data_IF_288222719614
#
_entry.id   IF_288222719614
#
_cell.length_a   1.000
_cell.length_b   1.000
_cell.length_c   1.000
_cell.angle_alpha   90.00
_cell.angle_beta   90.00
_cell.angle_gamma   90.00
#
_symmetry.space_group_name_H-M   'P 1'
#
loop_
_entity.id
_entity.type
_entity.pdbx_description
1 polymer ?
#
# COMPACT_ATOMS: atom_id res chain seq x y z
N UNK A 1 -6.21 -9.75 2.56
CA UNK A 1 -4.73 -9.56 3.27
C UNK A 1 -4.12 -9.01 2.77
N UNK A 2 -3.66 -7.88 2.69
CA UNK A 2 -2.59 -6.95 2.01
C UNK A 2 -1.13 -7.27 2.29
N UNK A 3 -0.15 -6.67 0.83
CA UNK A 3 1.28 -6.71 0.93
C UNK A 3 1.69 -5.18 0.17
N UNK A 4 2.85 -4.96 0.36
CA UNK A 4 3.21 -4.00 -0.44
C UNK A 4 5.03 -4.19 -0.38
N UNK A 5 5.25 -3.72 -2.03
CA UNK A 5 7.10 -4.08 -1.72
C UNK A 5 7.48 -3.28 -2.81
N UNK A 6 8.71 -3.14 -2.98
CA UNK A 6 9.76 -2.08 -3.79
C UNK A 6 9.55 -3.03 -4.92
N UNK A 7 9.42 -2.32 -6.68
CA UNK A 7 9.31 -2.72 -7.21
C UNK A 7 10.00 -2.01 -8.51
N UNK A 8 10.71 -2.51 -8.89
CA UNK A 8 11.50 -1.61 -9.88
C UNK A 8 11.01 -2.09 -11.15
N UNK A 9 10.30 -0.77 -12.14
CA UNK A 9 9.86 -0.90 -13.75
C UNK A 9 10.57 -0.98 -14.60
N UNK A 10 12.01 -0.62 -14.58
CA UNK A 10 12.63 -0.56 -15.62
C UNK A 10 14.00 -1.24 -15.13
N UNK A 11 14.25 -2.05 -15.86
CA UNK A 11 16.25 -2.56 -16.13
C UNK A 11 17.02 -1.77 -15.59
N UNK A 12 16.98 -0.41 -16.92
CA UNK A 12 17.85 1.22 -16.85
C UNK A 12 17.33 1.96 -16.45
N UNK A 13 17.45 2.57 -15.58
CA UNK A 13 16.73 3.54 -15.19
C UNK A 13 16.30 3.42 -13.45
N UNK A 14 15.87 4.73 -13.03
CA UNK A 14 16.09 4.44 -11.32
C UNK A 14 14.23 5.13 -10.86
N UNK A 15 13.77 4.69 -11.86
CA UNK A 15 11.91 4.81 -11.99
C UNK A 15 11.76 3.32 -10.80
N UNK A 16 11.18 3.49 -9.90
CA UNK A 16 10.36 2.53 -8.75
C UNK A 16 8.96 2.71 -8.21
N UNK A 17 8.69 1.89 -7.74
CA UNK A 17 7.08 2.03 -7.78
C UNK A 17 6.69 0.79 -6.90
N UNK A 18 5.97 1.72 -5.88
CA UNK A 18 5.88 0.83 -4.47
C UNK A 18 4.25 0.58 -4.31
N UNK A 19 3.44 -0.54 -5.15
CA UNK A 19 2.08 -1.14 -5.08
C UNK A 19 1.91 -1.60 -3.86
N UNK A 20 0.56 -1.20 -3.78
CA UNK A 20 -0.64 -1.70 -2.32
C UNK A 20 -1.78 -3.00 -3.34
N UNK A 21 -1.01 -4.36 -3.01
CA UNK A 21 -1.85 -5.17 -3.26
C UNK A 21 -2.71 -6.04 -2.47
N UNK A 22 -3.89 -6.03 -2.76
CA UNK A 22 -5.28 -7.37 -1.79
C UNK A 22 -4.83 -8.55 -2.61
N UNK A 23 -5.15 -9.26 -1.54
CA UNK A 23 -6.04 -10.63 -2.12
C UNK A 23 -6.99 -11.05 -1.24
N UNK A 24 -7.73 -11.97 -1.45
CA UNK A 24 -8.74 -12.14 -0.86
C UNK A 24 -8.37 -13.53 -0.08
N UNK A 25 -8.92 -13.51 1.13
CA UNK A 25 -8.42 -15.18 1.89
C UNK A 25 -9.10 -16.11 2.05
N UNK A 26 -10.48 -15.55 1.45
CA UNK A 26 -11.49 -16.64 1.41
C UNK A 26 -11.19 -17.10 -0.63
N UNK A 27 -10.38 -17.00 -0.87
CA UNK A 27 -9.69 -17.86 -2.37
C UNK A 27 -8.44 -18.96 -2.14
N UNK A 28 -8.48 -19.55 -2.29
CA UNK A 28 -7.60 -20.80 -2.49
C UNK A 28 -6.53 -20.39 -2.52
N UNK A 29 -5.20 -20.91 -1.62
CA UNK A 29 -3.90 -20.53 -2.22
C UNK A 29 -3.08 -20.66 -3.38
N UNK A 30 -3.89 -22.24 -4.39
CA UNK A 30 -3.37 -22.74 -5.08
C UNK A 30 -3.75 -21.22 -6.56
N UNK A 31 -5.11 -20.88 -6.62
CA UNK A 31 -5.48 -19.57 -7.31
C UNK A 31 -4.39 -18.45 -6.85
N UNK A 32 -4.52 -17.86 -6.15
CA UNK A 32 -3.47 -16.47 -5.44
C UNK A 32 -2.56 -16.89 -6.07
N UNK A 33 -1.66 -18.30 -5.99
CA UNK A 33 -0.12 -17.82 -6.69
C UNK A 33 -0.02 -18.00 -8.28
N UNK A 34 -1.33 -18.58 -9.02
CA UNK A 34 -1.26 -18.78 -10.66
C UNK A 34 -1.25 -17.28 -10.98
N UNK A 35 -0.02 -16.98 -11.98
CA UNK A 35 -0.68 -15.46 -12.17
C UNK A 35 -1.68 -15.37 -13.05
N UNK A 36 -2.12 -16.14 -14.39
CA UNK A 36 -3.64 -16.04 -14.73
C UNK A 36 -4.48 -15.52 -14.40
N UNK A 37 -4.81 -16.05 -12.85
CA UNK A 37 -5.98 -16.29 -12.73
C UNK A 37 -6.62 -14.43 -12.17
N UNK A 38 -5.46 -13.64 -12.29
CA UNK A 38 -6.08 -12.05 -11.73
C UNK A 38 -6.36 -11.87 -10.14
N UNK A 39 -6.17 -12.32 -9.36
CA UNK A 39 -6.51 -13.08 -7.96
C UNK A 39 -5.57 -12.24 -6.90
N UNK A 40 -4.49 -11.22 -7.49
CA UNK A 40 -4.04 -10.16 -6.94
C UNK A 40 -4.52 -8.94 -7.46
N UNK A 41 -5.10 -8.16 -6.72
CA UNK A 41 -5.94 -7.17 -7.32
C UNK A 41 -4.48 -5.51 -6.49
N UNK A 42 -3.99 -4.61 -7.37
CA UNK A 42 -3.90 -3.49 -6.88
C UNK A 42 -4.64 -2.55 -6.26
N UNK A 43 -4.57 -2.17 -5.25
CA UNK A 43 -5.38 -1.09 -4.37
C UNK A 43 -4.61 0.44 -5.04
N UNK A 44 -3.55 0.92 -4.45
CA UNK A 44 -3.06 1.79 -4.47
C UNK A 44 -1.57 2.01 -4.51
N UNK A 45 -0.60 2.74 -4.71
CA UNK A 45 0.29 3.13 -5.79
C UNK A 45 0.51 4.42 -4.26
N UNK A 46 1.86 3.89 -3.71
CA UNK A 46 2.78 4.76 -2.58
C UNK A 46 3.89 5.28 -3.25
N UNK A 47 3.77 6.75 -3.60
CA UNK A 47 4.56 7.69 -3.66
C UNK A 47 5.79 7.80 -3.35
N UNK A 48 6.84 7.91 -3.92
CA UNK A 48 8.56 8.41 -3.43
C UNK A 48 7.75 10.05 -2.16
N UNK A 49 8.87 10.07 -1.63
CA UNK A 49 9.25 11.70 -0.82
C UNK A 49 9.73 12.58 -2.31
N UNK A 50 8.87 13.50 -2.16
CA UNK A 50 9.48 14.09 -3.43
C UNK A 50 10.85 14.59 -3.19
N UNK A 51 11.19 15.02 -4.68
CA UNK A 51 12.70 14.93 -4.70
C UNK A 51 13.21 16.29 -4.45
N UNK A 52 12.63 17.39 -4.27
CA UNK A 52 12.47 18.58 -3.25
C UNK A 52 12.15 19.01 -2.11
N UNK A 53 12.34 17.88 -1.36
CA UNK A 53 12.01 17.54 0.24
C UNK A 53 13.09 18.08 0.85
N UNK A 54 14.43 17.23 0.24
CA UNK A 54 15.64 17.53 0.69
C UNK A 54 15.73 19.36 1.12
N UNK A 55 15.45 19.80 -0.59
CA UNK A 55 15.60 21.16 -0.70
C UNK A 55 14.68 21.96 0.74
N UNK A 56 13.70 21.79 0.90
CA UNK A 56 12.83 22.18 1.78
C UNK A 56 13.13 22.07 2.84
N UNK A 57 13.99 20.85 3.53
CA UNK A 57 14.34 20.98 4.82
C UNK A 57 15.53 21.54 5.41
N UNK A 58 16.48 22.00 3.95
CA UNK A 58 17.87 22.46 4.55
C UNK A 58 17.27 23.81 3.94
N UNK A 59 16.35 24.27 3.42
CA UNK A 59 16.20 25.69 3.83
C UNK A 59 15.21 25.90 4.93
N UNK A 60 14.78 25.21 5.84
CA UNK A 60 14.00 25.09 6.83
C UNK A 60 14.94 25.40 8.46
N UNK A 61 15.81 23.97 8.42
CA UNK A 61 16.98 23.76 9.28
C UNK A 61 17.85 24.35 9.21
N UNK A 62 18.46 24.60 7.72
CA UNK A 62 20.28 25.02 7.75
C UNK A 62 21.08 23.85 7.56
N UNK A 63 19.94 22.71 7.60
CA UNK A 63 21.13 21.40 7.49
C UNK A 63 20.14 20.12 6.21
N UNK A 64 21.23 19.23 6.16
CA UNK A 64 20.24 18.47 5.59
C UNK A 64 19.26 17.53 6.29
N UNK A 65 18.63 16.79 6.10
CA UNK A 65 17.26 15.95 6.89
C UNK A 65 18.26 14.50 7.31
N UNK A 66 18.18 14.79 8.43
CA UNK A 66 19.21 13.15 9.41
C UNK A 66 18.10 12.18 8.70
N UNK A 67 18.81 10.81 8.50
CA UNK A 67 18.40 9.63 7.61
C UNK A 67 16.95 9.05 8.65
N UNK A 68 16.75 9.61 10.13
CA UNK A 68 15.82 9.50 11.22
C UNK A 68 14.30 10.06 10.84
N UNK A 69 14.65 11.18 10.65
CA UNK A 69 13.38 12.22 9.67
C UNK A 69 13.33 11.41 7.99
N UNK A 70 13.91 11.30 7.17
CA UNK A 70 13.64 10.80 6.03
C UNK A 70 12.49 9.16 6.70
N UNK A 71 13.19 8.72 7.39
CA UNK A 71 12.32 7.56 7.87
C UNK A 71 11.12 7.65 8.51
N UNK A 72 11.34 8.24 9.20
CA UNK A 72 10.01 9.23 9.90
C UNK A 72 8.53 10.00 8.84
N UNK A 73 9.03 10.44 8.01
CA UNK A 73 8.54 11.43 6.68
C UNK A 73 7.49 9.95 5.82
N UNK A 74 8.56 8.86 5.58
CA UNK A 74 8.67 7.84 4.67
C UNK A 74 6.90 7.21 5.38
N UNK A 75 7.57 6.95 6.83
CA UNK A 75 6.36 6.31 7.48
C UNK A 75 4.38 6.93 7.07
N UNK A 76 5.25 8.03 7.96
CA UNK A 76 3.84 9.12 7.48
C UNK A 76 3.30 9.41 6.35
N UNK A 77 3.71 9.05 4.89
CA UNK A 77 3.57 8.70 3.57
C UNK A 77 3.01 7.75 3.58
N UNK A 78 3.61 6.34 3.98
CA UNK A 78 2.56 5.31 4.17
C UNK A 78 1.25 5.31 4.69
N UNK A 79 1.66 5.60 6.05
CA UNK A 79 0.43 5.94 6.95
C UNK A 79 -0.82 6.66 6.32
N UNK A 80 -0.80 7.96 5.37
CA UNK A 80 -1.14 8.93 4.62
C UNK A 80 -1.83 8.22 3.72
N UNK A 81 -1.37 7.17 2.92
CA UNK A 81 -1.52 6.33 1.48
C UNK A 81 -2.80 5.72 2.19
N UNK A 82 -2.53 4.40 3.00
CA UNK A 82 -3.20 3.96 3.92
C UNK A 82 -4.69 4.29 4.45
N UNK A 83 -4.55 5.76 5.17
CA UNK A 83 -5.54 6.67 5.61
C UNK A 83 -6.64 6.71 4.35
N UNK A 84 -5.98 7.28 3.12
CA UNK A 84 -7.17 7.34 2.07
C UNK A 84 -7.46 5.70 1.32
N UNK A 85 -6.84 4.76 1.48
CA UNK A 85 -7.40 3.51 1.32
C UNK A 85 -8.63 3.19 2.17
N UNK A 86 -8.20 3.61 3.49
CA UNK A 86 -8.96 2.84 4.71
C UNK A 86 -9.84 4.23 5.31
N UNK A 87 -10.87 4.29 4.19
CA UNK A 87 -11.40 5.55 4.36
C UNK A 87 -12.70 5.39 5.20
N UNK A 88 -13.63 6.57 5.28
CA UNK A 88 -14.97 6.55 6.02
C UNK A 88 -15.88 5.21 5.88
N UNK A 89 -15.99 5.39 4.00
CA UNK A 89 -16.45 4.01 3.80
C UNK A 89 -16.26 2.50 4.07
N UNK A 90 -14.81 2.47 3.67
CA UNK A 90 -14.06 1.66 4.35
C UNK A 90 -14.51 1.12 5.93
N UNK A 91 -14.34 1.76 6.60
CA UNK A 91 -14.84 1.98 8.43
C UNK A 91 -16.25 1.71 8.60
N UNK A 92 -17.20 1.88 7.40
CA UNK A 92 -18.71 2.04 7.51
C UNK A 92 -18.99 0.82 7.18
N UNK A 93 -18.41 0.25 5.95
CA UNK A 93 -18.65 -1.25 5.41
C UNK A 93 -17.45 -2.52 6.68
N UNK A 94 -16.74 -1.75 7.46
CA UNK A 94 -16.35 -2.59 8.25
C UNK A 94 -16.77 -2.98 9.49
N UNK A 95 -17.24 -1.75 10.03
CA UNK A 95 -18.36 -2.26 10.86
C UNK A 95 -20.04 -2.43 10.94
N UNK A 96 -20.69 -2.33 9.72
CA UNK A 96 -21.61 -2.36 9.53
C UNK A 96 -22.12 -3.65 8.76
N UNK A 97 -20.92 -4.06 7.46
CA UNK A 97 -20.89 -4.63 6.57
C UNK A 97 -21.34 -4.10 5.16
N UNK A 98 -20.94 -5.00 4.14
CA UNK A 98 -22.04 -4.39 2.70
C UNK A 98 -22.72 -5.49 2.45
N UNK A 99 -23.86 -4.87 1.84
CA UNK A 99 -24.51 -5.85 0.96
C UNK A 99 -24.36 -5.82 -0.75
N UNK A 100 -23.52 -7.35 -1.08
CA UNK A 100 -23.46 -7.77 -2.57
C UNK A 100 -24.24 -8.66 -2.83
N UNK A 101 -24.47 -8.23 -4.18
CA UNK A 101 -25.06 -9.90 -5.14
C UNK A 101 -23.45 -10.74 -5.53
N UNK A 102 -24.26 -11.77 -5.33
CA UNK A 102 -22.85 -12.50 -5.13
C UNK A 102 -23.09 -13.65 -6.72
N UNK A 103 -22.50 -13.78 -7.65
CA UNK A 103 -22.29 -14.74 -8.64
C UNK A 103 -23.34 -15.96 -8.98
N UNK A 104 -23.68 -16.58 -7.67
CA UNK A 104 -24.66 -17.13 -7.40
C UNK A 104 -26.79 -16.88 -7.47
N UNK A 105 -26.33 -15.45 -7.34
CA UNK A 105 -27.76 -14.66 -7.21
C UNK A 105 -27.95 -14.31 -6.39
N UNK A 106 -27.48 -14.54 -5.16
CA UNK A 106 -28.32 -14.33 -3.54
C UNK A 106 -26.94 -13.12 -3.24
N UNK A 107 -27.94 -12.34 -2.20
CA UNK A 107 -27.61 -11.15 -1.77
C UNK A 107 -26.84 -11.62 -0.27
N UNK A 108 -25.19 -10.86 -0.20
CA UNK A 108 -25.02 -11.61 1.37
C UNK A 108 -24.29 -9.87 1.93
N UNK A 109 -24.17 -10.05 3.41
CA UNK A 109 -23.76 -9.02 3.62
C UNK A 109 -22.10 -9.47 4.04
N UNK A 110 -21.59 -8.78 3.56
CA UNK A 110 -20.09 -8.97 3.28
C UNK A 110 -20.03 -8.10 4.09
N UNK A 111 -18.59 -8.86 5.19
CA UNK A 111 -17.37 -7.58 6.08
C UNK A 111 -16.12 -7.71 5.60
N UNK A 112 -15.65 -6.63 5.45
CA UNK A 112 -14.27 -6.06 4.71
C UNK A 112 -13.63 -6.75 6.20
N UNK A 113 -12.52 -7.92 6.50
CA UNK A 113 -11.66 -7.99 7.54
C UNK A 113 -9.86 -8.03 6.57
N UNK A 114 -9.11 -6.68 7.32
CA UNK A 114 -8.13 -7.21 6.96
C UNK A 114 -7.08 -8.29 8.24
N UNK A 115 -7.25 -9.42 7.58
CA UNK A 115 -6.14 -10.17 8.65
C UNK A 115 -5.01 -10.23 8.69
N UNK A 116 -4.15 -9.75 7.47
CA UNK A 116 -3.05 -9.59 7.35
C UNK A 116 -2.59 -8.18 6.94
N UNK A 117 -1.59 -7.07 7.52
CA UNK A 117 -0.68 -6.18 6.28
C UNK A 117 1.13 -6.80 6.30
N UNK A 118 1.18 -7.14 5.36
CA UNK A 118 2.78 -7.32 5.29
C UNK A 118 3.55 -6.70 4.11
N UNK A 119 4.49 -5.98 4.56
CA UNK A 119 5.41 -4.80 4.08
C UNK A 119 6.81 -4.74 4.17
N UNK A 120 7.23 -5.04 2.84
CA UNK A 120 9.23 -4.66 3.37
C UNK A 120 9.20 -3.40 3.94
N UNK A 121 9.67 -3.58 4.97
CA UNK A 121 10.18 -2.22 5.67
C UNK A 121 11.67 -0.90 5.62
N UNK A 122 11.44 -0.31 4.65
CA UNK A 122 12.71 0.39 3.76
C UNK A 122 13.42 0.27 5.01
N UNK A 123 14.13 0.12 6.63
CA UNK A 123 15.05 0.87 7.17
C UNK A 123 16.31 0.36 6.70
N UNK A 124 16.54 0.09 5.30
CA UNK A 124 17.63 -0.25 4.66
C UNK A 124 18.04 0.15 2.91
N UNK A 125 17.31 0.90 2.63
CA UNK A 125 17.80 1.63 0.97
C UNK A 125 18.21 2.99 1.61
N UNK A 126 19.19 3.06 0.78
CA UNK A 126 20.60 3.96 0.52
C UNK A 126 19.29 5.13 -0.45
N UNK A 127 19.09 5.56 0.11
CA UNK A 127 18.65 7.06 -0.99
C UNK A 127 20.20 7.62 -1.86
N UNK A 128 19.54 7.10 -3.15
CA UNK A 128 21.23 6.74 -3.99
C UNK A 128 20.10 8.14 -5.24
#
# INVERSE_FOLDING_TARGET
>A
MLYSDSTHLANFGDASLWPLYLYFGNQSKYERVRPATGSCHHVAYIPKLSDSFHDFYLNLTGEGPPAEVLTHCWRELMHGVLRTVLDADFVHAYTHGIVIKCSDGNTRRVFPRIFTYSADYPEKYIFS
#
